data_IF_337424396573
#
_entry.id   IF_337424396573
#
_cell.length_a   1.000
_cell.length_b   1.000
_cell.length_c   1.000
_cell.angle_alpha   90.00
_cell.angle_beta   90.00
_cell.angle_gamma   90.00
#
_symmetry.space_group_name_H-M   'P 1'
#
loop_
_entity.id
_entity.type
_entity.pdbx_description
1 polymer ?
#
# COMPACT_ATOMS: atom_id res chain seq x y z
N UNK A 1 1.06 -10.54 -22.51
CA UNK A 1 -0.65 -10.49 -22.64
C UNK A 1 -0.96 -10.37 -21.34
N UNK A 2 -2.24 -9.34 -21.75
CA UNK A 2 -3.22 -9.02 -20.10
C UNK A 2 -4.10 -9.77 -20.80
N UNK A 3 -4.69 -10.45 -19.37
CA UNK A 3 -5.82 -11.40 -19.30
C UNK A 3 -7.25 -10.29 -18.76
N UNK A 4 -8.39 -10.24 -19.44
CA UNK A 4 -9.83 -9.64 -19.18
C UNK A 4 -9.38 -7.81 -19.33
N UNK A 5 -10.40 -7.21 -18.78
CA UNK A 5 -10.29 -5.77 -19.10
C UNK A 5 -10.11 -5.05 -17.61
N UNK A 6 -9.84 -3.81 -17.65
CA UNK A 6 -9.80 -3.42 -16.35
C UNK A 6 -11.34 -3.54 -15.73
N UNK A 7 -11.01 -3.56 -13.97
CA UNK A 7 -11.70 -4.44 -13.13
C UNK A 7 -12.77 -5.74 -13.44
N UNK A 8 -12.75 -6.39 -14.41
CA UNK A 8 -13.52 -7.68 -15.02
C UNK A 8 -12.34 -8.54 -15.43
N UNK A 9 -11.99 -9.51 -14.53
CA UNK A 9 -11.10 -10.49 -14.75
C UNK A 9 -11.71 -11.65 -14.10
N UNK A 10 -11.78 -13.43 -14.85
CA UNK A 10 -12.36 -14.24 -14.68
C UNK A 10 -11.15 -14.95 -14.85
N UNK A 11 -11.14 -16.11 -13.91
CA UNK A 11 -10.40 -17.47 -13.84
C UNK A 11 -10.59 -17.57 -15.17
N UNK A 12 -11.47 -17.91 -16.21
CA UNK A 12 -11.58 -18.02 -17.64
C UNK A 12 -10.67 -17.55 -18.55
N UNK A 13 -10.93 -16.00 -18.55
CA UNK A 13 -9.89 -14.87 -18.99
C UNK A 13 -8.39 -15.40 -18.74
N UNK A 14 -8.00 -15.48 -17.44
CA UNK A 14 -6.51 -16.19 -17.26
C UNK A 14 -6.06 -17.45 -17.77
N UNK A 15 -7.26 -18.52 -17.68
CA UNK A 15 -6.52 -19.51 -18.61
C UNK A 15 -7.19 -19.42 -20.08
N UNK A 16 -7.34 -18.64 -20.67
CA UNK A 16 -7.64 -18.86 -22.30
C UNK A 16 -6.39 -18.26 -22.75
N UNK A 17 -5.50 -17.27 -22.28
CA UNK A 17 -4.44 -16.17 -22.14
C UNK A 17 -2.97 -17.04 -22.06
N UNK A 18 -3.29 -18.48 -21.42
CA UNK A 18 -2.15 -19.16 -21.42
C UNK A 18 -1.88 -20.21 -22.65
N UNK A 19 -0.48 -19.99 -23.51
CA UNK A 19 0.24 -20.74 -24.33
C UNK A 19 1.10 -21.63 -24.35
N UNK A 20 1.78 -21.85 -24.97
CA UNK A 20 3.04 -22.95 -24.67
C UNK A 20 4.05 -21.79 -24.85
N UNK A 21 3.94 -20.45 -25.19
CA UNK A 21 4.83 -19.63 -24.71
C UNK A 21 4.63 -18.68 -23.58
N UNK A 22 3.96 -19.40 -22.82
CA UNK A 22 3.84 -18.88 -21.36
C UNK A 22 4.85 -18.88 -20.45
N UNK A 23 5.35 -18.41 -20.20
CA UNK A 23 6.62 -18.13 -19.00
C UNK A 23 6.61 -18.03 -17.54
N UNK A 24 5.50 -17.54 -17.24
CA UNK A 24 4.81 -17.09 -16.07
C UNK A 24 3.82 -16.68 -15.71
N UNK A 25 2.81 -16.33 -14.90
CA UNK A 25 1.94 -15.69 -14.58
C UNK A 25 2.36 -14.50 -13.57
N UNK A 26 1.90 -13.05 -14.06
CA UNK A 26 1.83 -11.91 -13.17
C UNK A 26 1.13 -11.24 -12.55
N UNK A 27 0.91 -11.04 -11.04
CA UNK A 27 -0.21 -10.10 -10.09
C UNK A 27 0.64 -9.19 -10.01
N UNK A 28 -0.44 -8.01 -9.89
CA UNK A 28 0.38 -6.91 -9.17
C UNK A 28 -1.02 -6.70 -8.08
N UNK A 29 -0.21 -6.47 -6.79
CA UNK A 29 -1.50 -6.22 -5.59
C UNK A 29 -0.90 -5.25 -5.61
N UNK A 30 -1.99 -4.18 -6.00
CA UNK A 30 -1.91 -2.61 -5.96
C UNK A 30 -2.97 -2.09 -5.21
N UNK A 31 -2.78 -1.27 -4.10
CA UNK A 31 -3.43 -0.44 -3.20
C UNK A 31 -4.22 0.77 -3.96
N UNK A 32 -3.95 1.44 -5.54
CA UNK A 32 -4.39 2.12 -5.95
C UNK A 32 -5.41 2.22 -6.82
N UNK A 33 -5.64 0.49 -7.15
CA UNK A 33 -6.74 0.43 -7.76
C UNK A 33 -7.09 -0.44 -7.44
N UNK A 34 -8.49 -0.40 -6.41
CA UNK A 34 -9.20 -1.43 -5.55
C UNK A 34 -9.75 -2.25 -6.79
N UNK A 35 -9.58 -3.47 -6.95
CA UNK A 35 -9.33 -4.23 -8.04
C UNK A 35 -10.77 -5.10 -7.87
N UNK A 36 -12.33 -4.34 -8.13
CA UNK A 36 -13.38 -5.20 -7.49
C UNK A 36 -13.60 -6.26 -9.39
N UNK A 37 -13.84 -7.46 -8.98
CA UNK A 37 -14.30 -7.99 -9.73
C UNK A 37 -12.88 -9.00 -10.92
N UNK A 38 -11.86 -8.31 -9.84
CA UNK A 38 -10.45 -9.53 -9.88
C UNK A 38 -10.26 -10.52 -9.59
N UNK A 39 -9.37 -11.91 -10.37
CA UNK A 39 -9.41 -12.86 -9.85
C UNK A 39 -8.43 -12.61 -8.18
N UNK A 40 -8.36 -13.17 -7.70
CA UNK A 40 -8.07 -13.75 -6.40
C UNK A 40 -6.93 -14.26 -6.35
N UNK A 41 -5.71 -13.56 -5.39
CA UNK A 41 -4.21 -14.08 -5.28
C UNK A 41 -4.50 -15.43 -5.37
N UNK A 42 -4.85 -15.98 -4.53
CA UNK A 42 -5.24 -17.79 -4.43
C UNK A 42 -5.46 -18.33 -5.56
N UNK A 43 -6.42 -17.74 -6.40
CA UNK A 43 -7.54 -18.44 -7.56
C UNK A 43 -6.16 -18.20 -8.70
N UNK A 44 -5.11 -17.20 -8.84
CA UNK A 44 -3.75 -16.91 -9.66
C UNK A 44 -2.61 -17.95 -9.11
N UNK A 45 -2.40 -18.17 -8.08
CA UNK A 45 -1.35 -19.31 -7.65
C UNK A 45 -1.66 -20.76 -7.87
N UNK A 46 -3.20 -20.66 -7.83
CA UNK A 46 -3.86 -22.71 -8.23
C UNK A 46 -3.73 -22.75 -9.89
N UNK A 47 -4.42 -21.48 -10.26
CA UNK A 47 -4.15 -21.74 -12.15
C UNK A 47 -2.58 -21.85 -12.59
N UNK A 48 -1.65 -20.72 -11.97
CA UNK A 48 -0.42 -21.03 -12.84
C UNK A 48 0.37 -22.33 -12.04
N UNK A 49 0.05 -22.67 -10.61
CA UNK A 49 0.58 -24.14 -10.65
C UNK A 49 0.00 -25.22 -11.18
N UNK A 50 -1.68 -25.22 -11.50
CA UNK A 50 -2.02 -25.90 -12.44
C UNK A 50 -1.69 -26.42 -13.76
N UNK A 51 -0.51 -25.54 -14.31
CA UNK A 51 -0.09 -25.46 -15.58
C UNK A 51 1.05 -25.57 -16.06
N UNK A 52 1.79 -26.10 -14.16
CA UNK A 52 3.35 -26.08 -14.12
C UNK A 52 3.88 -25.08 -14.08
N UNK A 53 3.45 -23.68 -14.44
CA UNK A 53 3.99 -22.23 -14.56
C UNK A 53 4.29 -21.64 -12.99
N UNK A 54 5.36 -21.29 -12.92
CA UNK A 54 5.79 -19.82 -11.60
C UNK A 54 4.45 -18.79 -11.74
N UNK A 55 4.03 -18.46 -10.60
CA UNK A 55 3.91 -16.96 -10.02
C UNK A 55 4.35 -15.96 -9.86
N UNK A 56 4.92 -14.63 -10.21
CA UNK A 56 5.14 -13.58 -9.65
C UNK A 56 4.31 -12.59 -9.40
N UNK A 57 4.66 -12.02 -7.98
CA UNK A 57 4.10 -10.95 -7.31
C UNK A 57 4.21 -9.98 -7.41
N UNK A 58 4.04 -8.58 -7.94
CA UNK A 58 4.63 -7.50 -8.11
C UNK A 58 3.88 -6.88 -6.49
N UNK A 59 4.71 -6.68 -5.03
CA UNK A 59 4.13 -6.65 -4.17
C UNK A 59 4.91 -5.27 -3.31
N UNK A 60 5.18 -4.26 -4.28
CA UNK A 60 5.83 -3.15 -3.74
C UNK A 60 5.23 -2.33 -3.04
N UNK A 61 4.42 -2.43 -2.17
CA UNK A 61 3.54 -1.31 -1.58
C UNK A 61 3.59 -2.26 0.21
N UNK A 62 3.58 -3.49 -0.16
CA UNK A 62 3.36 -4.41 1.01
C UNK A 62 4.62 -4.43 1.76
N UNK A 63 4.24 -4.73 2.92
CA UNK A 63 5.63 -5.08 4.32
C UNK A 63 5.52 -6.31 4.84
N UNK A 64 4.90 -7.26 4.77
CA UNK A 64 4.26 -9.27 4.79
C UNK A 64 5.72 -9.66 3.84
N UNK A 65 6.60 -9.87 4.32
CA UNK A 65 7.87 -10.36 3.46
C UNK A 65 7.43 -12.29 3.26
N UNK A 66 6.99 -12.43 4.41
CA UNK A 66 6.61 -14.11 4.59
C UNK A 66 5.44 -14.48 3.77
N UNK A 67 4.08 -13.84 4.02
CA UNK A 67 3.03 -13.81 3.39
C UNK A 67 3.02 -14.10 2.04
N UNK A 68 3.34 -13.76 1.13
CA UNK A 68 2.92 -14.17 -0.51
C UNK A 68 3.84 -15.46 -0.80
N UNK A 69 4.85 -15.62 0.06
CA UNK A 69 5.69 -17.16 0.01
C UNK A 69 5.12 -18.50 0.48
N UNK A 70 4.81 -17.69 1.50
CA UNK A 70 3.78 -18.95 2.19
C UNK A 70 2.58 -19.71 1.71
N UNK A 71 1.76 -18.49 0.88
CA UNK A 71 0.60 -18.77 -0.03
C UNK A 71 1.21 -19.88 -1.26
N UNK A 72 2.44 -19.79 -1.78
CA UNK A 72 2.57 -20.93 -2.57
C UNK A 72 3.34 -19.33 -3.65
N UNK A 73 3.66 -18.37 -3.69
CA UNK A 73 3.79 -17.45 -4.52
C UNK A 73 5.32 -17.85 -5.16
N UNK A 74 6.01 -18.09 -6.41
CA UNK A 74 7.33 -18.49 -6.59
C UNK A 74 8.32 -17.30 -6.35
N UNK A 75 7.46 -16.11 -6.91
CA UNK A 75 8.57 -14.76 -6.79
C UNK A 75 7.57 -13.40 -6.19
N UNK A 76 8.23 -13.06 -5.08
CA UNK A 76 7.79 -11.96 -4.71
C UNK A 76 8.33 -10.62 -4.94
N UNK A 77 7.94 -9.60 -5.28
CA UNK A 77 9.29 -8.27 -5.53
C UNK A 77 8.56 -6.82 -4.33
N UNK A 78 9.51 -6.26 -3.89
CA UNK A 78 9.42 -5.53 -2.69
C UNK A 78 10.03 -4.03 -3.26
N UNK A 79 9.57 -3.06 -3.03
CA UNK A 79 10.14 -1.84 -3.22
C UNK A 79 10.36 -1.58 -1.86
N UNK A 80 11.91 -0.90 -1.47
CA UNK A 80 12.46 -1.20 -0.27
C UNK A 80 11.97 0.50 -0.04
N UNK A 81 12.30 1.65 -1.10
CA UNK A 81 10.94 2.60 -0.48
C UNK A 81 10.05 3.46 -0.02
N UNK A 82 9.18 1.77 0.27
CA UNK A 82 8.06 2.29 0.73
C UNK A 82 7.94 2.04 2.00
N UNK A 83 7.29 0.66 2.18
CA UNK A 83 6.79 -0.07 3.37
C UNK A 83 8.13 -0.42 4.42
N UNK A 84 9.22 -0.24 3.60
CA UNK A 84 10.55 -0.86 4.33
C UNK A 84 11.50 0.68 4.71
N UNK A 85 10.75 1.76 4.56
CA UNK A 85 11.44 2.87 4.45
C UNK A 85 12.98 3.16 4.20
N UNK A 86 13.31 2.46 3.33
CA UNK A 86 14.74 2.02 2.84
C UNK A 86 15.16 3.31 1.53
N UNK A 87 16.79 3.73 1.41
CA UNK A 87 16.39 4.02 -0.03
C UNK A 87 16.06 3.82 -1.29
N UNK A 88 15.90 3.93 -2.06
CA UNK A 88 15.58 3.79 -3.45
C UNK A 88 16.03 2.33 -4.06
N UNK A 89 15.43 1.72 -3.71
CA UNK A 89 16.25 -0.20 -3.76
C UNK A 89 14.72 -1.13 -3.91
N UNK A 90 15.08 -2.14 -4.59
CA UNK A 90 14.05 -3.23 -4.06
C UNK A 90 14.47 -4.67 -4.06
N UNK A 91 13.93 -5.20 -3.41
CA UNK A 91 14.04 -7.20 -3.37
C UNK A 91 12.88 -8.02 -3.69
N UNK A 92 13.89 -9.21 -3.69
CA UNK A 92 12.92 -10.27 -4.68
C UNK A 92 12.83 -11.55 -3.33
N UNK A 93 11.85 -12.04 -2.83
CA UNK A 93 11.83 -13.14 -1.73
C UNK A 93 11.05 -14.00 -3.05
N UNK A 94 11.54 -15.45 -2.43
CA UNK A 94 10.62 -16.73 -2.70
C UNK A 94 11.52 -17.84 -3.79
N UNK A 95 10.96 -18.49 -4.36
CA UNK A 95 12.10 -19.96 -4.67
C UNK A 95 13.41 -19.86 -5.30
N UNK A 96 14.66 -20.34 -4.58
CA UNK A 96 15.90 -20.38 -4.46
C UNK A 96 16.34 -20.45 -5.71
N UNK A 97 15.92 -21.47 -6.73
CA UNK A 97 16.64 -21.26 -8.26
C UNK A 97 16.28 -20.49 -8.53
N UNK A 98 14.65 -20.11 -8.88
CA UNK A 98 14.25 -18.79 -9.83
C UNK A 98 15.15 -17.73 -9.17
N UNK A 99 15.50 -17.61 -8.27
CA UNK A 99 16.42 -16.07 -7.86
C UNK A 99 17.73 -16.33 -8.13
N UNK A 100 18.24 -17.47 -8.08
CA UNK A 100 19.23 -17.57 -8.88
C UNK A 100 19.64 -17.40 -9.96
N UNK A 101 18.92 -17.71 -10.92
CA UNK A 101 18.60 -17.62 -12.44
C UNK A 101 18.63 -15.88 -12.81
N UNK A 102 17.66 -15.59 -11.40
CA UNK A 102 17.31 -13.84 -11.95
C UNK A 102 18.96 -13.21 -11.69
N UNK A 103 19.75 -13.79 -11.37
CA UNK A 103 21.21 -12.88 -10.46
C UNK A 103 21.92 -13.45 -11.85
N UNK A 104 21.73 -14.38 -12.86
CA UNK A 104 22.69 -14.39 -14.04
C UNK A 104 22.11 -13.25 -15.19
N UNK A 105 20.89 -12.94 -14.72
CA UNK A 105 20.49 -12.20 -16.23
C UNK A 105 21.18 -10.81 -16.32
N UNK A 106 22.11 -10.43 -16.52
CA UNK A 106 22.87 -9.58 -16.44
C UNK A 106 22.75 -8.49 -17.35
N UNK A 107 22.45 -8.87 -18.61
CA UNK A 107 21.37 -8.15 -19.58
C UNK A 107 20.19 -7.05 -19.48
N UNK A 108 19.35 -7.53 -18.65
CA UNK A 108 18.31 -7.23 -17.78
C UNK A 108 18.82 -6.02 -16.53
N UNK A 109 19.35 -6.98 -15.72
CA UNK A 109 19.66 -6.14 -13.97
C UNK A 109 21.00 -5.02 -14.41
N UNK A 110 21.28 -5.15 -15.85
CA UNK A 110 22.77 -3.88 -15.38
C UNK A 110 22.23 -2.23 -15.53
N UNK A 111 21.63 -2.51 -16.48
CA UNK A 111 20.86 -0.87 -16.44
C UNK A 111 20.20 -0.46 -15.53
N UNK A 112 19.45 -1.07 -14.49
CA UNK A 112 18.67 -0.93 -13.50
C UNK A 112 19.38 -1.54 -12.20
N UNK A 113 21.12 -1.17 -12.34
CA UNK A 113 21.82 -1.52 -11.10
C UNK A 113 21.49 -0.31 -9.83
N UNK A 114 21.12 -1.13 -8.76
CA UNK A 114 20.91 0.07 -7.58
C UNK A 114 22.56 0.47 -7.30
N UNK A 115 22.75 1.26 -6.35
CA UNK A 115 24.06 1.84 -5.80
C UNK A 115 24.31 0.95 -4.37
N UNK A 116 25.48 0.61 -3.96
CA UNK A 116 26.44 0.13 -2.71
C UNK A 116 25.46 0.86 -1.61
N UNK A 117 24.99 2.05 -2.45
CA UNK A 117 24.73 2.60 -0.58
C UNK A 117 23.56 2.59 -0.22
N UNK A 118 22.69 2.18 -1.57
CA UNK A 118 21.47 1.78 -1.47
C UNK A 118 20.90 0.55 -0.92
N UNK A 119 22.09 -0.19 -1.30
CA UNK A 119 21.77 -2.09 -1.05
C UNK A 119 22.01 -1.77 0.77
N UNK A 120 23.45 -0.97 1.18
CA UNK A 120 23.57 -1.36 2.26
C UNK A 120 22.80 -0.51 3.53
N UNK A 121 22.07 0.38 2.68
CA UNK A 121 20.40 1.24 3.43
C UNK A 121 19.18 0.05 3.77
N UNK A 122 19.25 -0.63 2.24
CA UNK A 122 18.08 -1.68 2.34
C UNK A 122 18.30 -3.10 3.24
N UNK A 123 19.99 -3.38 3.18
CA UNK A 123 20.29 -4.66 4.52
C UNK A 123 19.70 -4.21 5.45
N UNK A 124 20.28 -2.74 6.12
CA UNK A 124 19.90 -1.89 7.32
C UNK A 124 18.25 -1.88 7.72
N UNK A 125 17.59 -1.57 6.38
CA UNK A 125 16.21 -1.31 6.95
C UNK A 125 15.45 -3.22 7.37
N UNK A 126 16.11 -3.75 6.24
CA UNK A 126 15.42 -5.34 6.48
C UNK A 126 15.53 -5.60 7.80
N UNK A 127 17.03 -5.82 8.45
CA UNK A 127 17.39 -6.16 9.91
C UNK A 127 16.48 -5.23 10.79
N UNK A 128 16.00 -4.17 10.66
CA UNK A 128 15.52 -3.50 11.52
C UNK A 128 13.67 -3.57 11.63
N UNK A 129 13.77 -3.95 10.56
CA UNK A 129 11.97 -4.83 10.34
C UNK A 129 11.95 -6.15 10.78
N UNK A 130 13.09 -7.04 11.27
CA UNK A 130 12.74 -8.34 11.08
C UNK A 130 12.92 -8.22 12.87
N UNK A 131 13.55 -7.22 13.42
CA UNK A 131 13.74 -7.13 14.80
C UNK A 131 12.21 -6.29 15.52
N UNK A 132 11.55 -5.70 14.18
CA UNK A 132 10.31 -5.00 14.97
C UNK A 132 9.55 -5.76 15.73
N UNK A 133 9.21 -5.29 16.68
CA UNK A 133 7.43 -5.71 17.50
C UNK A 133 6.24 -5.43 16.61
N UNK A 134 6.13 -6.13 15.66
CA UNK A 134 4.56 -5.69 14.52
C UNK A 134 3.61 -5.50 15.48
N UNK A 135 3.47 -6.19 16.94
CA UNK A 135 1.69 -6.26 17.25
C UNK A 135 1.82 -4.63 17.93
N UNK A 136 3.37 -4.40 18.71
CA UNK A 136 3.30 -2.89 19.34
C UNK A 136 3.12 -1.90 18.04
N UNK A 137 3.99 -2.28 16.99
CA UNK A 137 3.89 -1.02 15.91
C UNK A 137 2.67 -1.09 15.73
N UNK A 138 1.80 -1.94 15.23
CA UNK A 138 0.47 -1.75 14.75
C UNK A 138 -0.98 -0.85 16.00
N UNK A 139 -0.40 -2.00 17.30
CA UNK A 139 -1.18 -1.23 18.19
C UNK A 139 -0.50 0.50 18.52
N UNK A 140 0.70 1.34 17.94
CA UNK A 140 0.63 2.85 18.00
C UNK A 140 0.04 2.78 17.25
N UNK A 141 0.21 2.75 15.86
CA UNK A 141 -0.76 3.08 14.40
C UNK A 141 -2.03 3.01 15.23
N UNK A 142 -2.63 2.14 15.40
CA UNK A 142 -4.38 1.84 16.20
C UNK A 142 -4.16 3.43 17.29
N UNK A 143 -3.37 3.37 17.85
CA UNK A 143 -3.85 4.63 19.25
C UNK A 143 -3.82 5.71 18.55
N UNK A 144 -2.64 6.03 17.78
CA UNK A 144 -3.27 7.62 16.36
C UNK A 144 -4.42 7.73 16.13
N UNK A 145 -4.71 6.61 15.29
CA UNK A 145 -6.03 6.36 14.59
C UNK A 145 -7.24 7.13 15.65
N UNK A 146 -7.65 6.33 17.18
CA UNK A 146 -8.14 6.00 17.92
C UNK A 146 -8.18 7.69 18.50
N UNK A 147 -6.78 8.27 19.03
CA UNK A 147 -6.84 9.72 19.45
C UNK A 147 -7.07 10.90 18.10
N UNK A 148 -7.14 10.74 16.80
CA UNK A 148 -7.45 11.41 15.97
C UNK A 148 -8.94 11.82 15.70
N UNK A 149 -9.78 10.65 15.80
CA UNK A 149 -10.84 10.43 15.85
C UNK A 149 -11.58 11.21 16.86
N UNK A 150 -11.29 10.48 18.22
CA UNK A 150 -11.21 11.55 19.77
C UNK A 150 -11.28 13.34 19.30
N UNK A 151 -10.31 13.38 18.81
CA UNK A 151 -9.86 14.77 19.04
C UNK A 151 -10.77 15.20 17.60
N UNK A 152 -11.42 14.99 16.28
CA UNK A 152 -12.27 15.45 15.30
C UNK A 152 -13.58 14.86 15.92
N UNK A 153 -14.12 13.98 16.50
CA UNK A 153 -15.11 13.74 17.22
C UNK A 153 -15.98 15.03 17.69
N UNK A 154 -17.02 15.71 17.05
CA UNK A 154 -17.44 16.76 17.55
C UNK A 154 -17.45 17.69 16.92
N UNK A 155 -16.07 18.07 16.03
CA UNK A 155 -16.31 19.25 15.14
C UNK A 155 -17.43 19.33 13.99
N UNK A 156 -17.80 20.69 13.51
CA UNK A 156 -18.77 20.86 12.53
C UNK A 156 -18.78 20.29 11.23
N UNK A 157 -19.42 20.31 10.17
CA UNK A 157 -19.56 20.15 9.41
C UNK A 157 -18.86 18.96 8.81
N UNK A 158 -17.86 17.70 9.52
CA UNK A 158 -17.84 16.44 8.95
C UNK A 158 -18.36 15.36 10.09
N UNK A 159 -18.26 14.11 9.22
CA UNK A 159 -18.62 13.04 10.00
C UNK A 159 -16.77 12.04 9.88
N UNK A 160 -16.62 11.47 10.94
CA UNK A 160 -15.57 10.69 11.26
C UNK A 160 -15.61 9.78 11.55
N UNK A 161 -14.59 8.93 10.89
CA UNK A 161 -15.26 7.22 11.37
C UNK A 161 -13.64 6.70 11.20
N UNK A 162 -13.62 5.26 11.67
CA UNK A 162 -12.34 4.49 11.43
C UNK A 162 -12.79 3.76 10.34
N UNK A 163 -11.71 3.61 9.32
CA UNK A 163 -11.29 2.64 8.25
C UNK A 163 -10.83 1.84 7.75
N UNK A 164 -10.93 0.78 7.70
CA UNK A 164 -10.19 -0.18 7.59
C UNK A 164 -9.26 -0.41 5.96
N UNK A 165 -8.03 -0.99 6.01
CA UNK A 165 -7.05 -0.27 4.21
C UNK A 165 -7.95 -1.18 3.12
N UNK A 166 -8.65 -0.52 2.47
CA UNK A 166 -8.85 -0.95 1.50
C UNK A 166 -8.00 -2.17 0.68
N UNK A 167 -6.98 -1.84 0.67
CA UNK A 167 -5.97 -3.28 0.23
C UNK A 167 -5.93 -4.56 1.17
N UNK A 168 -6.71 -4.48 2.16
CA UNK A 168 -6.56 -5.47 3.22
C UNK A 168 -5.33 -5.83 3.99
N UNK A 169 -4.56 -4.65 3.99
CA UNK A 169 -3.26 -4.23 5.01
C UNK A 169 -3.91 -4.35 6.50
N UNK A 170 -3.68 -4.72 7.46
CA UNK A 170 -3.98 -4.90 8.96
C UNK A 170 -3.48 -3.49 9.53
N UNK A 171 -4.33 -1.86 8.72
CA UNK A 171 -4.16 -1.17 9.13
C UNK A 171 -5.49 -0.49 9.23
N UNK A 172 -5.88 0.98 9.81
CA UNK A 172 -6.31 1.85 9.87
C UNK A 172 -6.37 2.53 9.61
N UNK A 173 -7.18 3.81 9.20
CA UNK A 173 -7.28 5.28 8.89
C UNK A 173 -8.42 6.10 9.27
N UNK A 174 -7.93 6.89 9.49
CA UNK A 174 -9.38 8.10 9.64
C UNK A 174 -9.84 8.98 8.74
N UNK A 175 -11.06 8.15 8.32
CA UNK A 175 -11.98 8.79 7.68
C UNK A 175 -12.24 9.98 7.69
N UNK A 176 -12.73 11.11 7.28
CA UNK A 176 -13.41 12.25 7.40
C UNK A 176 -14.50 12.36 5.96
N UNK A 177 -15.69 12.35 6.29
CA UNK A 177 -16.89 12.81 5.45
C UNK A 177 -17.37 14.19 5.43
N UNK A 178 -17.03 14.60 4.65
CA UNK A 178 -17.38 16.52 4.20
C UNK A 178 -19.25 16.18 4.58
N UNK A 179 -19.71 17.04 5.22
CA UNK A 179 -21.31 17.04 5.39
C UNK A 179 -22.12 18.20 4.75
N UNK A 180 -23.51 17.91 4.29
CA UNK A 180 -23.87 18.60 3.31
C UNK A 180 -23.79 20.09 3.67
N UNK A 181 -24.15 20.83 4.46
CA UNK A 181 -24.09 21.78 5.13
C UNK A 181 -22.76 22.03 5.61
N UNK A 182 -21.73 21.79 5.16
CA UNK A 182 -20.15 21.82 5.09
C UNK A 182 -20.24 23.69 4.08
N UNK A 183 -19.39 24.66 4.91
CA UNK A 183 -18.97 25.89 3.36
C UNK A 183 -17.76 25.49 2.72
N UNK A 184 -17.36 24.82 3.39
CA UNK A 184 -16.02 23.97 2.45
C UNK A 184 -15.89 22.59 1.69
N UNK A 185 -15.62 22.68 0.61
CA UNK A 185 -15.43 20.95 0.10
C UNK A 185 -14.54 20.41 0.38
N UNK A 186 -14.06 19.18 0.89
CA UNK A 186 -13.21 18.17 0.89
C UNK A 186 -11.53 18.76 -0.10
N UNK A 187 -12.16 19.04 -1.37
CA UNK A 187 -10.75 19.57 -2.21
C UNK A 187 -10.38 20.79 -1.45
N UNK A 188 -11.27 21.79 -0.62
CA UNK A 188 -10.98 23.26 -0.61
C UNK A 188 -9.90 22.85 0.67
N UNK A 189 -10.45 21.97 1.62
CA UNK A 189 -10.42 21.34 2.74
C UNK A 189 -8.76 20.89 2.65
N UNK A 190 -8.60 20.26 1.64
CA UNK A 190 -7.19 19.89 1.07
C UNK A 190 -6.35 20.67 1.17
N UNK A 191 -6.96 22.03 0.26
CA UNK A 191 -5.68 23.06 0.11
C UNK A 191 -5.41 23.46 0.70
N UNK A 192 -6.25 23.78 2.17
CA UNK A 192 -6.31 24.88 3.24
C UNK A 192 -5.06 23.87 4.19
N UNK A 193 -4.97 22.80 4.33
CA UNK A 193 -4.40 21.71 5.36
C UNK A 193 -3.16 21.82 4.36
N UNK A 194 -2.60 21.78 2.90
CA UNK A 194 -1.26 22.04 2.57
C UNK A 194 -1.12 23.38 2.85
N UNK A 195 -1.77 24.06 2.42
CA UNK A 195 -1.61 25.86 2.79
C UNK A 195 -1.03 26.31 4.30
N UNK A 196 -0.78 25.01 5.07
CA UNK A 196 -0.93 25.49 6.51
C UNK A 196 0.94 25.22 6.55
N UNK A 197 1.22 25.90 7.97
CA UNK A 197 2.78 26.06 8.43
C UNK A 197 2.31 24.98 10.07
N UNK A 198 2.78 24.07 9.98
CA UNK A 198 3.72 22.69 8.58
C UNK A 198 2.28 22.34 8.11
N UNK A 199 2.91 22.15 6.83
CA UNK A 199 1.82 21.61 5.62
C UNK A 199 1.70 20.00 6.28
N UNK A 200 0.37 19.86 6.02
CA UNK A 200 -0.41 18.58 6.37
C UNK A 200 -0.62 18.01 5.01
N UNK A 201 -0.40 16.49 4.70
CA UNK A 201 -0.80 16.60 3.60
C UNK A 201 -1.81 14.75 3.95
N UNK A 202 -2.68 14.77 2.90
CA UNK A 202 -3.45 13.70 3.28
C UNK A 202 -3.83 12.47 2.44
N UNK A 203 -4.61 11.85 2.45
CA UNK A 203 -4.48 10.63 1.71
C UNK A 203 -6.46 11.45 0.31
N UNK A 204 -5.75 12.09 -0.29
CA UNK A 204 -6.88 12.77 -1.11
C UNK A 204 -7.92 12.43 -2.41
N UNK A 205 -7.40 11.16 -3.27
CA UNK A 205 -8.03 10.77 -3.91
C UNK A 205 -9.70 10.30 -4.16
N UNK A 206 -10.21 10.62 -3.12
CA UNK A 206 -11.47 10.72 -2.73
C UNK A 206 -12.12 12.35 -2.45
N UNK A 207 -11.07 12.85 -2.39
CA UNK A 207 -11.57 14.54 -2.49
C UNK A 207 -12.84 14.97 -2.86
N UNK A 208 -12.71 14.83 -4.15
CA UNK A 208 -13.81 15.19 -5.33
C UNK A 208 -15.21 14.47 -4.98
N UNK A 209 -15.31 13.44 -4.00
CA UNK A 209 -17.09 13.02 -3.42
C UNK A 209 -17.01 12.96 -2.49
N UNK A 210 -15.90 14.21 -1.35
CA UNK A 210 -16.68 14.50 -0.19
C UNK A 210 -15.87 13.84 1.12
N UNK A 211 -14.81 12.98 0.72
CA UNK A 211 -14.03 12.35 1.40
C UNK A 211 -12.47 12.92 1.51
N UNK A 212 -11.77 12.43 2.61
CA UNK A 212 -10.19 12.86 2.98
C UNK A 212 -9.80 11.65 4.43
N UNK A 213 -8.84 11.19 4.08
CA UNK A 213 -8.40 10.06 4.97
C UNK A 213 -7.23 10.89 5.08
N UNK A 214 -6.98 10.55 6.74
CA UNK A 214 -5.61 10.90 7.76
C UNK A 214 -4.65 9.08 7.52
N UNK A 215 -3.84 8.96 6.63
CA UNK A 215 -2.56 8.00 7.16
C UNK A 215 -2.11 8.21 8.21
N UNK A 216 -2.01 7.32 9.54
CA UNK A 216 -1.07 6.89 10.96
C UNK A 216 0.32 6.87 10.33
N UNK A 217 0.71 6.19 9.11
CA UNK A 217 1.84 5.37 9.05
C UNK A 217 2.89 6.57 9.41
N UNK A 218 2.73 7.68 8.55
CA UNK A 218 4.03 8.96 8.52
C UNK A 218 3.71 9.85 9.43
N UNK A 219 2.86 9.46 10.16
CA UNK A 219 2.68 10.15 11.63
C UNK A 219 3.40 10.01 12.72
N UNK A 220 4.12 11.14 13.44
CA UNK A 220 4.65 10.69 15.04
C UNK A 220 3.18 11.00 15.96
N UNK A 221 3.39 10.81 17.03
CA UNK A 221 2.39 10.89 18.37
C UNK A 221 2.21 12.31 18.20
N UNK A 222 3.10 13.45 18.64
CA UNK A 222 2.69 15.01 18.38
C UNK A 222 2.18 15.24 17.14
N UNK A 223 2.31 14.71 15.89
CA UNK A 223 1.41 14.80 15.13
C UNK A 223 -0.71 15.13 14.75
N UNK A 224 -0.81 14.32 15.70
CA UNK A 224 -2.29 13.95 16.22
C UNK A 224 -2.38 15.26 16.64
N UNK A 225 -2.34 16.04 17.85
CA UNK A 225 -2.85 17.23 18.06
C UNK A 225 -2.69 18.16 17.25
N UNK A 226 -1.36 18.29 16.37
CA UNK A 226 -1.48 19.42 15.12
C UNK A 226 -2.89 19.12 14.32
N UNK A 227 -2.73 18.02 13.81
CA UNK A 227 -3.59 17.47 12.72
C UNK A 227 -5.10 18.10 13.46
N UNK A 228 -5.41 17.63 14.40
CA UNK A 228 -6.68 18.40 15.11
C UNK A 228 -7.06 19.73 15.47
N UNK A 229 -5.87 20.63 15.98
CA UNK A 229 -6.20 21.92 15.92
C UNK A 229 -6.11 22.54 14.31
N UNK A 230 -5.60 22.17 13.72
CA UNK A 230 -5.58 22.67 12.01
C UNK A 230 -6.94 22.78 12.13
N UNK A 231 -7.65 21.31 11.99
CA UNK A 231 -9.07 21.14 11.48
C UNK A 231 -9.63 21.97 12.10
N UNK A 232 -9.84 21.27 13.64
CA UNK A 232 -10.57 23.05 14.57
C UNK A 232 -10.58 24.45 13.66
N UNK A 233 -9.53 24.69 13.63
CA UNK A 233 -8.94 26.26 13.21
C UNK A 233 -9.62 26.60 11.48
N UNK A 234 -9.72 25.60 10.63
CA UNK A 234 -10.40 25.39 9.63
C UNK A 234 -11.81 25.30 9.43
N UNK A 235 -12.55 24.31 10.25
CA UNK A 235 -13.70 24.42 10.46
C UNK A 235 -14.90 24.73 10.97
N UNK A 236 -14.30 26.38 11.81
CA UNK A 236 -14.86 26.96 13.23
C UNK A 236 -15.14 28.39 12.08
N UNK A 237 -14.53 28.47 10.86
CA UNK A 237 -14.87 29.35 9.62
C UNK A 237 -16.31 29.16 9.33
#
# INVERSE_FOLDING_TARGET
VEAGCANRVSKDHIRGCITDKTAALFYVKSHHAVQKGMVSLEDMIAIAHEKGLPIIVDAAAEEDITRYVAMGVDLTCYSGAKAFEAPTSGFVTGNKQLIAAAKKQYKGGRPMKVGKECMMGLTKALELYTKRDNDAYLKTLENRVDSLIAGLTGLPHIKVSKSADEAGRTIYRVKVDMLPDSPITAMELVDQLKAGNPAIHTRDHYSNVGTVFFDPRPMFDTDVQLVVERMKSILAK
#
